data_IF_855171795802
#
_entry.id   IF_855171795802
#
_cell.length_a   1.000
_cell.length_b   1.000
_cell.length_c   1.000
_cell.angle_alpha   90.00
_cell.angle_beta   90.00
_cell.angle_gamma   90.00
#
_symmetry.space_group_name_H-M   'P 1'
#
loop_
_entity.id
_entity.type
_entity.pdbx_description
1 polymer ?
#
# COMPACT_ATOMS: atom_id res chain seq x y z
N UNK A 1 13.60 89.54 -63.22
CA UNK A 1 12.70 90.30 -62.56
C UNK A 1 12.36 89.27 -61.01
N UNK A 2 13.07 89.16 -59.84
CA UNK A 2 14.06 90.56 -59.24
C UNK A 2 14.70 89.17 -58.40
N UNK A 3 15.77 88.90 -58.28
CA UNK A 3 16.83 89.44 -57.61
C UNK A 3 16.91 89.43 -55.83
N UNK A 4 17.59 89.04 -55.14
CA UNK A 4 18.19 89.52 -54.66
C UNK A 4 19.13 88.30 -53.56
N UNK A 5 20.61 88.24 -53.84
CA UNK A 5 21.42 87.67 -52.61
C UNK A 5 22.09 88.51 -51.84
N UNK A 6 23.23 88.77 -51.25
CA UNK A 6 23.66 87.60 -50.15
C UNK A 6 23.95 88.65 -48.78
N UNK A 7 24.30 87.63 -47.59
CA UNK A 7 25.98 88.16 -47.36
C UNK A 7 26.31 86.98 -46.47
N UNK A 8 28.07 86.28 -47.10
CA UNK A 8 29.01 86.84 -46.31
C UNK A 8 29.39 86.29 -45.05
N UNK A 9 29.75 84.68 -45.02
CA UNK A 9 31.19 84.57 -44.25
C UNK A 9 31.68 85.34 -43.03
N UNK A 10 32.58 84.22 -42.30
CA UNK A 10 33.86 83.32 -42.51
C UNK A 10 34.35 82.67 -41.02
N UNK A 11 35.29 81.60 -41.97
CA UNK A 11 36.14 81.27 -40.83
C UNK A 11 36.49 79.70 -40.52
N UNK A 12 38.01 78.94 -40.35
CA UNK A 12 38.27 78.15 -40.52
C UNK A 12 38.97 78.09 -38.96
N UNK A 13 39.02 76.88 -38.48
CA UNK A 13 40.03 75.98 -37.66
C UNK A 13 40.12 74.76 -37.71
N UNK A 14 41.08 74.02 -38.53
CA UNK A 14 41.29 73.17 -38.54
C UNK A 14 42.25 72.27 -36.72
N UNK A 15 41.42 71.74 -36.24
CA UNK A 15 42.34 70.40 -34.85
C UNK A 15 41.78 69.30 -34.91
N UNK A 16 42.10 68.25 -35.20
CA UNK A 16 41.36 67.02 -34.79
C UNK A 16 41.86 66.78 -33.39
N UNK A 17 40.81 65.33 -33.11
CA UNK A 17 41.52 63.94 -31.84
C UNK A 17 40.36 63.43 -32.44
N UNK A 18 40.91 62.07 -32.19
CA UNK A 18 40.43 61.08 -31.39
C UNK A 18 39.36 60.22 -32.49
N UNK A 19 39.61 59.08 -33.36
CA UNK A 19 39.43 57.71 -33.87
C UNK A 19 38.95 57.04 -31.89
N UNK A 20 37.63 57.09 -32.35
CA UNK A 20 36.51 56.00 -31.13
C UNK A 20 36.91 54.92 -31.55
N UNK A 21 38.00 53.75 -31.05
CA UNK A 21 38.21 52.43 -31.51
C UNK A 21 36.87 51.87 -30.41
N UNK A 22 35.40 51.68 -31.42
CA UNK A 22 34.51 50.93 -30.51
C UNK A 22 34.95 49.26 -30.87
N UNK A 23 35.65 48.82 -29.51
CA UNK A 23 35.96 47.66 -29.29
C UNK A 23 34.77 46.78 -29.12
N UNK A 24 34.18 46.18 -30.33
CA UNK A 24 33.54 44.70 -30.77
C UNK A 24 34.05 43.58 -29.83
N UNK A 25 33.48 43.51 -29.02
CA UNK A 25 33.64 42.35 -28.11
C UNK A 25 33.51 41.34 -28.91
N UNK A 26 34.35 40.85 -29.71
CA UNK A 26 34.18 39.39 -30.64
C UNK A 26 33.66 38.13 -29.56
N UNK A 27 32.42 37.97 -29.98
CA UNK A 27 32.02 36.57 -29.08
C UNK A 27 32.68 35.69 -29.66
N UNK A 28 33.55 34.89 -28.46
CA UNK A 28 34.12 33.74 -28.30
C UNK A 28 33.52 32.26 -29.06
N UNK A 29 34.04 31.75 -30.25
CA UNK A 29 33.32 30.71 -31.06
C UNK A 29 33.65 29.66 -29.91
N UNK A 30 32.80 28.66 -30.18
CA UNK A 30 32.29 27.64 -29.52
C UNK A 30 33.13 26.67 -29.40
N UNK A 31 34.51 26.52 -30.16
CA UNK A 31 35.38 25.99 -29.97
C UNK A 31 36.68 26.53 -28.45
N UNK A 32 36.44 28.22 -28.39
CA UNK A 32 37.36 29.01 -27.47
C UNK A 32 36.49 28.73 -26.09
N UNK A 33 35.27 28.81 -26.19
CA UNK A 33 34.51 28.39 -25.18
C UNK A 33 34.54 27.47 -24.66
N UNK A 34 34.71 26.12 -25.03
CA UNK A 34 35.30 24.81 -24.61
C UNK A 34 36.56 24.33 -23.66
N UNK A 35 37.39 25.14 -24.74
CA UNK A 35 38.59 25.12 -24.67
C UNK A 35 38.95 25.77 -23.21
N UNK A 36 38.09 27.02 -22.78
CA UNK A 36 37.87 27.78 -21.80
C UNK A 36 37.53 26.60 -20.61
N UNK A 37 36.14 26.26 -21.04
CA UNK A 37 35.53 25.59 -19.68
C UNK A 37 36.63 24.13 -19.33
N UNK A 38 37.22 23.74 -20.39
CA UNK A 38 38.31 22.51 -19.96
C UNK A 38 39.28 22.91 -18.82
N UNK A 39 40.08 24.38 -19.62
CA UNK A 39 41.00 25.21 -18.27
C UNK A 39 40.39 25.19 -17.06
N UNK A 40 38.82 25.59 -16.74
CA UNK A 40 38.15 25.99 -15.68
C UNK A 40 37.65 25.28 -14.95
N UNK A 41 37.55 23.73 -15.44
CA UNK A 41 36.39 22.48 -14.72
C UNK A 41 37.11 22.58 -13.39
N UNK A 42 38.67 22.18 -12.98
CA UNK A 42 39.11 22.51 -11.64
C UNK A 42 38.66 23.40 -10.93
N UNK A 43 38.60 24.23 -11.48
CA UNK A 43 37.92 25.65 -10.76
C UNK A 43 36.24 25.27 -10.13
N UNK A 44 36.01 25.22 -10.87
CA UNK A 44 34.70 24.93 -10.75
C UNK A 44 33.99 23.56 -10.11
N UNK A 45 35.28 22.24 -10.04
CA UNK A 45 35.01 21.47 -9.23
C UNK A 45 34.70 21.98 -8.04
N UNK A 46 35.81 22.99 -7.13
CA UNK A 46 36.29 22.93 -6.42
C UNK A 46 35.45 23.97 -5.53
N UNK A 47 35.20 24.79 -6.21
CA UNK A 47 33.98 26.21 -6.07
C UNK A 47 32.63 24.96 -5.45
N UNK A 48 32.29 24.15 -6.54
CA UNK A 48 30.96 22.93 -6.09
C UNK A 48 31.28 22.31 -4.45
N UNK A 49 32.36 22.32 -4.55
CA UNK A 49 32.70 21.51 -3.34
C UNK A 49 32.33 22.58 -2.22
N UNK A 50 32.77 23.42 -2.11
CA UNK A 50 32.94 24.40 -1.31
C UNK A 50 31.50 25.00 -1.05
N UNK A 51 30.82 25.22 -2.16
CA UNK A 51 29.22 25.65 -1.93
C UNK A 51 28.58 24.54 -1.48
N UNK A 52 28.54 23.01 -2.13
CA UNK A 52 27.81 22.15 -1.60
C UNK A 52 27.83 21.65 0.04
N UNK A 53 29.00 22.20 0.92
CA UNK A 53 29.57 22.34 2.05
C UNK A 53 28.34 22.96 2.99
N UNK A 54 29.03 24.64 1.89
CA UNK A 54 28.06 25.58 3.01
C UNK A 54 26.28 25.85 3.14
N UNK A 55 26.07 25.17 1.51
CA UNK A 55 24.59 25.36 1.48
C UNK A 55 23.93 24.01 1.67
N UNK A 56 24.07 22.59 2.08
CA UNK A 56 23.44 21.63 1.86
C UNK A 56 23.75 20.89 3.36
N UNK A 57 23.31 21.10 4.36
CA UNK A 57 23.06 20.58 5.62
C UNK A 57 23.67 19.03 5.63
N UNK A 58 22.92 18.65 4.85
CA UNK A 58 22.92 16.74 4.92
C UNK A 58 24.17 16.82 4.20
N UNK A 59 25.10 17.22 3.26
CA UNK A 59 26.12 16.81 2.88
C UNK A 59 27.14 17.50 4.04
N UNK A 60 27.32 18.15 5.02
CA UNK A 60 28.51 18.31 6.10
C UNK A 60 28.42 17.10 7.06
N UNK A 61 27.32 16.85 7.35
CA UNK A 61 26.76 15.69 8.01
C UNK A 61 27.19 14.31 7.61
N UNK A 62 27.60 14.11 6.06
CA UNK A 62 27.88 12.80 5.88
C UNK A 62 29.15 12.07 6.36
N UNK A 63 29.31 10.96 6.69
CA UNK A 63 30.29 9.95 6.45
C UNK A 63 31.78 10.70 5.47
N UNK A 64 32.98 10.67 5.48
CA UNK A 64 34.24 11.32 4.48
C UNK A 64 34.11 10.25 3.10
N UNK A 65 33.78 9.22 3.31
CA UNK A 65 34.13 8.02 2.61
C UNK A 65 32.07 8.41 1.58
N UNK A 66 31.68 9.08 1.84
CA UNK A 66 30.00 8.88 1.25
C UNK A 66 30.34 10.87 0.77
N UNK A 67 30.38 11.57 1.56
CA UNK A 67 30.99 12.56 1.08
C UNK A 67 31.83 13.12 -0.51
N UNK A 68 32.90 11.81 -0.23
CA UNK A 68 33.59 12.13 -1.10
C UNK A 68 32.85 11.55 -2.70
N UNK A 69 32.45 10.32 -2.38
CA UNK A 69 31.53 9.86 -3.43
C UNK A 69 30.42 10.81 -3.83
N UNK A 70 29.89 11.85 -3.18
CA UNK A 70 28.83 12.66 -3.75
C UNK A 70 29.84 13.83 -4.40
N UNK A 71 30.96 14.17 -3.85
CA UNK A 71 31.65 15.31 -4.31
C UNK A 71 32.52 14.58 -5.87
N UNK A 72 32.45 13.70 -6.16
CA UNK A 72 33.07 12.78 -7.56
C UNK A 72 31.47 13.06 -8.17
N UNK A 73 30.06 13.31 -8.10
CA UNK A 73 29.23 12.91 -8.92
C UNK A 73 29.00 14.44 -9.15
N UNK A 74 29.26 15.15 -8.17
CA UNK A 74 29.51 17.11 -8.76
C UNK A 74 30.60 16.79 -10.07
N UNK A 75 31.54 16.75 -9.24
CA UNK A 75 32.49 17.01 -10.36
C UNK A 75 32.42 16.11 -11.99
N UNK A 76 31.92 14.75 -12.02
CA UNK A 76 31.26 13.97 -13.15
C UNK A 76 29.99 14.85 -14.10
N UNK A 77 29.38 15.32 -13.06
CA UNK A 77 28.40 16.35 -13.99
C UNK A 77 29.27 17.77 -14.40
N UNK A 78 30.26 18.08 -14.17
CA UNK A 78 30.69 19.17 -14.70
C UNK A 78 31.61 18.89 -16.15
N UNK A 79 31.92 17.93 -15.78
CA UNK A 79 32.81 16.92 -17.05
C UNK A 79 31.90 16.33 -18.55
N UNK A 80 30.49 15.56 -17.69
CA UNK A 80 29.49 15.50 -18.51
C UNK A 80 29.21 16.62 -19.62
N UNK A 81 28.80 17.99 -18.58
CA UNK A 81 28.27 19.07 -18.73
C UNK A 81 29.10 19.63 -20.41
N UNK A 82 30.51 19.35 -20.12
CA UNK A 82 31.70 19.97 -21.32
C UNK A 82 31.61 19.00 -22.25
N UNK A 83 31.31 17.28 -22.48
CA UNK A 83 31.03 17.00 -23.31
C UNK A 83 29.97 16.65 -23.65
N UNK A 84 29.00 17.21 -23.59
CA UNK A 84 27.75 17.66 -24.27
C UNK A 84 27.43 18.91 -24.62
N UNK A 85 28.02 19.45 -24.04
CA UNK A 85 28.57 21.04 -24.83
C UNK A 85 29.51 20.81 -26.68
N UNK A 86 30.01 19.78 -26.34
CA UNK A 86 30.65 19.47 -27.47
C UNK A 86 29.81 19.18 -28.64
N UNK A 87 29.09 18.15 -28.12
CA UNK A 87 27.86 17.38 -29.18
C UNK A 87 26.85 17.12 -28.38
N UNK A 88 25.67 17.92 -28.54
CA UNK A 88 24.02 18.38 -27.55
C UNK A 88 23.96 16.60 -28.22
N UNK A 89 24.09 16.67 -29.73
CA UNK A 89 23.27 15.41 -30.55
C UNK A 89 23.38 14.22 -30.08
N UNK A 90 24.84 13.70 -29.25
CA UNK A 90 25.45 12.38 -28.44
C UNK A 90 24.96 12.02 -27.43
N UNK A 91 23.56 12.03 -27.11
CA UNK A 91 22.82 12.31 -25.76
C UNK A 91 22.15 11.24 -24.99
N UNK A 92 22.74 9.59 -25.89
CA UNK A 92 22.14 8.64 -25.01
C UNK A 92 21.96 8.44 -23.13
N UNK A 93 23.13 8.95 -23.16
CA UNK A 93 23.76 8.44 -21.91
C UNK A 93 24.11 9.54 -20.65
N UNK A 94 23.99 10.38 -20.79
CA UNK A 94 23.81 11.61 -19.68
C UNK A 94 23.98 11.19 -17.78
N UNK A 95 22.62 10.52 -17.52
CA UNK A 95 22.66 10.08 -16.29
C UNK A 95 23.61 8.53 -15.82
N UNK A 96 24.32 7.83 -17.17
CA UNK A 96 24.95 6.91 -16.65
C UNK A 96 26.51 7.80 -17.02
N UNK A 97 26.59 8.32 -17.42
CA UNK A 97 28.19 9.40 -17.26
C UNK A 97 28.43 9.88 -16.04
N UNK A 98 27.56 10.88 -15.44
CA UNK A 98 27.40 11.31 -13.93
C UNK A 98 27.21 10.18 -12.87
N UNK A 99 26.54 9.30 -12.90
CA UNK A 99 26.33 8.67 -12.13
C UNK A 99 26.75 7.12 -11.62
N UNK A 100 27.54 6.80 -12.94
CA UNK A 100 28.09 5.32 -13.70
C UNK A 100 29.60 5.41 -12.56
N UNK A 101 30.39 5.90 -12.17
CA UNK A 101 31.43 6.15 -11.40
C UNK A 101 30.98 6.08 -10.46
N UNK A 102 30.32 6.55 -9.66
CA UNK A 102 29.79 6.71 -8.33
C UNK A 102 29.39 5.26 -7.69
N UNK A 103 30.19 5.05 -6.45
CA UNK A 103 29.32 3.50 -5.99
C UNK A 103 28.20 3.38 -5.93
N UNK A 104 27.74 2.18 -5.78
CA UNK A 104 26.63 2.00 -6.17
C UNK A 104 25.75 1.87 -4.65
N UNK A 105 26.43 1.41 -3.46
CA UNK A 105 25.79 1.99 -2.65
C UNK A 105 25.53 3.45 -2.12
N UNK A 106 25.81 4.32 -2.63
CA UNK A 106 25.71 5.88 -2.76
C UNK A 106 23.94 6.10 -3.28
N UNK A 107 24.24 5.41 -4.99
CA UNK A 107 22.64 5.74 -5.63
C UNK A 107 21.65 4.73 -4.88
N UNK A 108 21.76 4.20 -3.50
CA UNK A 108 20.51 3.80 -2.88
C UNK A 108 20.37 4.17 -1.34
N UNK A 109 21.44 5.12 -1.26
CA UNK A 109 21.40 6.13 -0.10
C UNK A 109 21.04 7.85 -0.14
N UNK A 110 20.99 8.14 -1.21
CA UNK A 110 20.32 9.28 -1.54
C UNK A 110 19.35 9.46 -2.11
N UNK A 111 18.31 10.21 -1.93
CA UNK A 111 17.22 10.49 -2.17
C UNK A 111 16.90 11.41 -3.16
N UNK A 112 15.82 11.09 -4.43
CA UNK A 112 15.71 12.51 -5.48
C UNK A 112 16.38 13.86 -4.88
N UNK A 113 15.36 14.37 -3.66
CA UNK A 113 15.61 15.48 -3.60
C UNK A 113 17.13 15.93 -3.43
N UNK A 114 17.86 14.87 -2.33
CA UNK A 114 18.72 14.94 -2.50
C UNK A 114 20.16 15.47 -3.76
N UNK A 115 19.39 14.71 -4.73
CA UNK A 115 20.38 14.42 -5.85
C UNK A 115 19.87 16.10 -6.79
N UNK A 116 18.58 16.45 -6.13
CA UNK A 116 18.10 17.81 -7.03
C UNK A 116 18.28 18.65 -6.53
N UNK A 117 19.27 19.03 -5.25
CA UNK A 117 19.30 20.06 -4.19
C UNK A 117 21.35 19.71 -4.97
N UNK A 118 21.41 18.52 -5.69
CA UNK A 118 22.92 18.49 -6.30
C UNK A 118 23.55 19.11 -7.39
N UNK A 119 22.58 18.97 -8.08
CA UNK A 119 21.99 19.25 -9.68
C UNK A 119 22.28 20.95 -10.00
N UNK A 120 20.86 21.56 -8.32
CA UNK A 120 21.05 23.05 -8.74
C UNK A 120 22.17 23.50 -8.22
N UNK A 121 22.88 22.98 -7.66
CA UNK A 121 24.66 23.93 -6.88
C UNK A 121 24.70 23.72 -7.98
N UNK A 122 25.22 22.65 -8.58
CA UNK A 122 26.53 22.55 -9.81
C UNK A 122 25.86 22.86 -11.08
N UNK A 123 24.79 23.49 -11.19
CA UNK A 123 24.35 24.68 -12.44
C UNK A 123 24.15 26.11 -11.84
N UNK A 124 24.45 26.36 -10.45
CA UNK A 124 24.42 27.99 -9.76
C UNK A 124 25.86 28.27 -9.82
N UNK A 125 26.55 26.95 -9.59
CA UNK A 125 28.22 27.65 -9.62
C UNK A 125 28.63 27.71 -11.26
N UNK A 126 28.56 26.90 -11.77
CA UNK A 126 28.33 27.18 -13.23
C UNK A 126 28.18 28.04 -13.92
N UNK A 127 26.42 28.62 -13.65
CA UNK A 127 25.76 29.80 -13.62
C UNK A 127 26.61 31.56 -13.84
N UNK A 128 27.46 31.05 -12.27
CA UNK A 128 27.82 32.41 -12.26
C UNK A 128 29.14 32.13 -12.31
N UNK A 129 29.97 31.66 -13.33
CA UNK A 129 30.80 31.44 -13.66
C UNK A 129 30.91 32.12 -14.99
N UNK A 130 29.88 31.86 -15.75
CA UNK A 130 29.72 31.85 -16.97
C UNK A 130 29.70 33.90 -17.13
N UNK A 131 30.10 34.86 -17.93
CA UNK A 131 29.84 35.73 -17.86
C UNK A 131 28.58 36.18 -18.38
N UNK A 132 27.94 37.34 -18.20
CA UNK A 132 26.58 37.80 -18.50
C UNK A 132 26.56 37.91 -20.15
N UNK A 133 27.49 38.06 -20.44
CA UNK A 133 27.38 38.44 -22.12
C UNK A 133 27.63 37.06 -23.16
N UNK A 134 27.77 35.72 -22.00
CA UNK A 134 27.59 34.55 -23.29
C UNK A 134 26.44 33.61 -22.91
N UNK A 135 25.49 34.65 -23.67
CA UNK A 135 24.12 34.03 -23.99
C UNK A 135 23.96 32.59 -24.53
N UNK A 136 24.76 32.16 -25.48
CA UNK A 136 25.08 30.73 -26.03
C UNK A 136 25.45 29.68 -24.63
N UNK A 137 26.02 29.91 -24.22
CA UNK A 137 26.49 29.16 -22.97
C UNK A 137 25.53 29.45 -21.45
N UNK A 138 25.09 30.04 -21.01
CA UNK A 138 23.94 29.94 -20.30
C UNK A 138 22.98 29.20 -21.27
N UNK A 139 22.24 29.47 -22.27
CA UNK A 139 21.23 28.37 -22.78
C UNK A 139 21.32 27.16 -22.72
N UNK A 140 22.58 26.54 -23.41
CA UNK A 140 23.51 25.42 -23.01
C UNK A 140 23.51 24.73 -21.54
N UNK A 141 23.80 25.27 -20.56
CA UNK A 141 23.67 24.89 -19.01
C UNK A 141 22.04 25.07 -18.71
N UNK A 142 21.10 25.92 -19.44
CA UNK A 142 19.71 25.36 -18.88
C UNK A 142 18.91 24.37 -19.60
N UNK A 143 19.44 24.06 -21.05
CA UNK A 143 19.17 22.52 -21.20
C UNK A 143 19.53 21.87 -20.86
N UNK A 144 21.16 21.46 -20.39
CA UNK A 144 21.59 20.63 -19.43
C UNK A 144 21.16 20.40 -18.65
N UNK A 145 20.84 21.36 -17.75
CA UNK A 145 19.98 21.22 -16.48
C UNK A 145 18.80 20.58 -16.69
N UNK A 146 17.84 20.89 -17.58
CA UNK A 146 16.86 20.06 -17.75
C UNK A 146 17.56 19.06 -18.09
N UNK A 147 17.74 18.56 -18.99
CA UNK A 147 18.76 16.96 -19.05
C UNK A 147 18.77 16.19 -18.47
N UNK A 148 19.89 16.33 -17.50
CA UNK A 148 20.04 15.87 -16.25
C UNK A 148 19.30 15.39 -15.50
N UNK A 149 18.34 16.82 -15.17
CA UNK A 149 17.21 16.50 -13.58
C UNK A 149 15.87 14.99 -14.43
N UNK A 150 15.39 15.18 -15.76
CA UNK A 150 14.71 14.43 -16.15
C UNK A 150 15.35 13.01 -16.31
N UNK A 151 17.18 12.87 -16.55
CA UNK A 151 17.37 11.61 -16.48
C UNK A 151 17.87 11.23 -14.81
N UNK A 152 18.03 11.95 -14.23
CA UNK A 152 18.27 11.64 -12.53
C UNK A 152 16.13 11.63 -12.11
N UNK A 153 15.44 11.80 -12.71
CA UNK A 153 14.31 11.34 -12.28
C UNK A 153 13.49 10.44 -12.85
N UNK A 154 13.92 9.30 -14.15
CA UNK A 154 13.68 8.23 -14.87
C UNK A 154 14.37 7.58 -14.12
N UNK A 155 15.73 7.32 -13.69
CA UNK A 155 16.95 6.39 -12.64
C UNK A 155 15.81 6.11 -11.19
N UNK A 156 15.58 7.01 -10.55
CA UNK A 156 14.68 6.84 -9.78
C UNK A 156 13.42 6.52 -9.51
N UNK A 157 12.74 7.12 -10.70
CA UNK A 157 11.64 6.40 -10.73
C UNK A 157 11.34 4.79 -10.83
N UNK A 158 12.51 4.15 -12.17
CA UNK A 158 12.58 2.93 -12.05
C UNK A 158 12.68 2.12 -10.94
N UNK A 159 13.75 3.15 -9.94
CA UNK A 159 14.46 2.01 -8.95
C UNK A 159 13.06 1.89 -7.53
N UNK A 160 12.18 3.40 -7.96
CA UNK A 160 10.84 3.11 -6.68
C UNK A 160 10.08 2.15 -7.49
N UNK A 161 9.93 1.93 -8.56
CA UNK A 161 8.96 0.77 -9.08
C UNK A 161 9.36 -0.50 -9.42
N UNK A 162 10.89 -0.49 -9.35
CA UNK A 162 11.47 -1.98 -8.99
C UNK A 162 11.45 -1.92 -7.51
N UNK A 163 11.35 -1.36 -6.82
CA UNK A 163 11.21 -1.58 -5.15
C UNK A 163 9.56 -1.89 -5.35
N UNK A 164 8.33 -1.09 -5.56
CA UNK A 164 7.12 -1.79 -5.30
C UNK A 164 6.88 -2.13 -5.94
N UNK A 165 7.36 -2.99 -7.33
CA UNK A 165 7.12 -4.59 -7.64
C UNK A 165 7.72 -5.93 -6.54
N UNK A 166 8.81 -5.19 -5.93
CA UNK A 166 9.14 -6.31 -5.04
C UNK A 166 8.16 -6.38 -3.96
N UNK A 167 7.64 -4.97 -3.10
CA UNK A 167 6.98 -5.29 -2.27
C UNK A 167 5.64 -5.98 -3.02
N UNK A 168 5.03 -5.55 -3.91
CA UNK A 168 3.69 -5.93 -4.18
C UNK A 168 4.01 -7.38 -4.25
N UNK A 169 5.36 -8.24 -4.76
CA UNK A 169 5.71 -9.75 -4.71
C UNK A 169 6.05 -10.27 -3.67
N UNK A 170 6.27 -9.84 -2.67
CA UNK A 170 6.50 -10.05 -1.19
C UNK A 170 4.99 -9.95 -0.69
N UNK A 171 4.75 -9.34 -0.79
CA UNK A 171 2.85 -8.92 -0.20
C UNK A 171 1.99 -10.38 -0.66
N UNK A 172 1.97 -10.76 -2.08
CA UNK A 172 1.67 -11.35 -2.82
C UNK A 172 1.79 -12.91 -2.27
N UNK A 173 3.22 -12.67 -1.93
CA UNK A 173 3.63 -14.02 -1.50
C UNK A 173 2.91 -14.63 -0.66
N UNK A 174 3.29 -13.64 1.13
CA UNK A 174 2.29 -13.52 2.04
C UNK A 174 1.46 -13.66 2.10
N UNK A 175 0.10 -13.16 1.21
CA UNK A 175 -1.02 -13.72 1.08
C UNK A 175 -1.54 -15.06 0.81
N UNK A 176 -0.56 -15.60 -0.15
CA UNK A 176 -0.41 -16.80 -0.92
C UNK A 176 -0.35 -18.12 0.39
N UNK A 177 0.54 -17.40 1.41
CA UNK A 177 1.43 -18.68 2.25
C UNK A 177 -0.02 -18.33 3.61
N UNK A 178 -1.07 -17.16 3.80
CA UNK A 178 -2.16 -16.97 4.82
C UNK A 178 -2.98 -17.97 4.24
N UNK A 179 -3.69 -17.74 2.56
CA UNK A 179 -4.12 -18.94 2.25
C UNK A 179 -3.82 -20.63 2.06
N UNK A 180 -3.03 -20.84 2.05
CA UNK A 180 -2.99 -22.44 2.29
C UNK A 180 -2.52 -22.56 3.51
N UNK A 181 -2.21 -21.72 4.14
CA UNK A 181 -2.08 -22.06 5.84
C UNK A 181 -0.59 -22.35 6.31
N UNK A 182 0.71 -22.14 5.53
CA UNK A 182 1.63 -22.90 5.72
C UNK A 182 2.33 -21.29 6.22
N UNK A 183 2.38 -21.71 7.80
CA UNK A 183 3.47 -20.89 8.39
C UNK A 183 4.55 -21.18 8.64
N UNK A 184 5.30 -20.81 8.23
CA UNK A 184 7.08 -21.10 8.47
C UNK A 184 7.91 -19.75 9.48
N UNK A 185 8.54 -19.59 10.13
CA UNK A 185 9.19 -18.57 11.28
C UNK A 185 9.52 -16.99 9.99
N UNK A 186 9.82 -17.57 8.61
CA UNK A 186 10.09 -16.68 7.53
C UNK A 186 9.01 -15.65 7.56
N UNK A 187 7.59 -16.27 7.74
CA UNK A 187 5.99 -15.59 7.03
C UNK A 187 6.58 -14.18 8.25
N UNK A 188 6.84 -14.37 9.18
CA UNK A 188 6.63 -12.91 10.69
C UNK A 188 7.67 -11.98 10.14
N UNK A 189 8.63 -12.19 9.52
CA UNK A 189 9.82 -11.95 9.22
C UNK A 189 9.08 -10.76 7.91
N UNK A 190 8.89 -11.39 6.76
CA UNK A 190 7.65 -11.11 5.48
C UNK A 190 7.14 -10.26 5.97
N UNK A 191 6.37 -10.23 6.99
CA UNK A 191 5.36 -9.46 7.53
C UNK A 191 5.96 -7.97 7.41
N UNK A 192 6.52 -8.28 8.59
CA UNK A 192 7.28 -7.21 9.20
C UNK A 192 8.03 -6.03 8.41
N UNK A 193 8.46 -7.17 7.06
CA UNK A 193 9.34 -6.06 6.23
C UNK A 193 8.58 -5.47 5.21
N UNK A 194 7.16 -5.54 5.15
CA UNK A 194 5.70 -4.66 5.11
C UNK A 194 5.23 -3.90 5.84
N UNK A 195 6.39 -3.62 6.35
CA UNK A 195 5.67 -2.23 7.77
C UNK A 195 4.39 -2.87 8.08
N UNK A 196 4.01 -4.35 8.50
CA UNK A 196 2.49 -4.20 9.08
C UNK A 196 2.87 -4.24 10.39
N UNK A 197 1.88 -3.76 11.13
CA UNK A 197 2.00 -2.93 12.57
C UNK A 197 0.65 -3.67 13.09
N UNK A 198 -0.03 -4.50 12.53
CA UNK A 198 -1.05 -5.50 13.33
C UNK A 198 -1.00 -6.08 14.43
N UNK A 199 -1.04 -6.19 15.79
CA UNK A 199 -0.60 -6.51 17.03
C UNK A 199 -2.33 -7.20 16.97
N UNK A 200 -2.27 -8.74 17.14
CA UNK A 200 -3.86 -9.00 17.59
C UNK A 200 -5.15 -9.96 15.99
N UNK A 201 -5.96 -8.93 16.70
CA UNK A 201 -7.41 -9.67 15.57
C UNK A 201 -7.11 -9.47 14.13
N UNK A 202 -6.88 -11.00 13.60
CA UNK A 202 -7.28 -10.92 12.08
C UNK A 202 -8.53 -10.93 11.45
N UNK A 203 -8.86 -10.85 10.03
CA UNK A 203 -9.89 -10.54 9.45
C UNK A 203 -9.70 -10.78 7.96
N UNK A 204 -10.51 -12.05 7.13
CA UNK A 204 -10.26 -12.10 5.91
C UNK A 204 -11.07 -11.79 5.32
N UNK A 205 -11.60 -10.88 3.91
CA UNK A 205 -12.50 -10.55 3.20
C UNK A 205 -12.00 -10.88 1.71
N UNK A 206 -12.57 -11.30 0.79
CA UNK A 206 -12.76 -12.07 -0.53
C UNK A 206 -13.90 -11.78 -1.32
N UNK A 207 -13.43 -11.22 -2.41
CA UNK A 207 -14.28 -10.60 -3.49
C UNK A 207 -13.77 -10.75 -4.80
N UNK A 208 -14.83 -10.65 -5.74
CA UNK A 208 -14.19 -10.25 -7.04
C UNK A 208 -13.07 -9.38 -7.47
N UNK A 209 -12.46 -9.46 -8.02
CA UNK A 209 -10.89 -8.11 -7.96
C UNK A 209 -11.31 -7.32 -9.60
N UNK A 210 -11.15 -6.13 -9.02
CA UNK A 210 -11.47 -5.58 -10.80
C UNK A 210 -10.22 -5.80 -11.80
N UNK A 211 -10.28 -5.07 -12.77
CA UNK A 211 -9.01 -5.35 -13.63
C UNK A 211 -8.02 -4.18 -13.16
N UNK A 212 -8.23 -2.96 -12.67
CA UNK A 212 -7.17 -2.12 -12.00
C UNK A 212 -7.61 -2.13 -10.72
N UNK A 213 -6.90 -2.42 -9.49
CA UNK A 213 -7.06 -2.32 -8.26
C UNK A 213 -6.68 -1.45 -7.74
N UNK A 214 -6.88 -0.01 -6.96
CA UNK A 214 -6.18 0.93 -6.32
C UNK A 214 -5.83 0.38 -5.11
N UNK A 215 -4.46 0.47 -4.90
CA UNK A 215 -3.74 -0.62 -3.61
C UNK A 215 -3.89 0.56 -2.96
N UNK A 216 -3.18 1.76 -3.26
CA UNK A 216 -2.99 2.92 -2.57
C UNK A 216 -4.15 3.56 -2.06
N UNK A 217 -5.38 3.24 -2.41
CA UNK A 217 -6.56 3.58 -2.28
C UNK A 217 -6.76 3.19 -0.79
N UNK A 218 -7.58 1.87 -1.20
CA UNK A 218 -7.75 0.92 -0.01
C UNK A 218 -6.66 0.94 1.05
N UNK A 219 -5.17 1.25 0.90
CA UNK A 219 -4.21 1.41 2.36
C UNK A 219 -4.33 2.29 2.73
N UNK A 220 -4.97 3.54 2.59
CA UNK A 220 -5.44 4.97 3.02
C UNK A 220 -6.79 4.62 3.80
N UNK A 221 -7.23 4.19 2.76
CA UNK A 221 -8.42 4.23 3.48
C UNK A 221 -8.56 2.84 4.68
N UNK A 222 -7.93 2.09 4.96
CA UNK A 222 -7.40 1.07 6.07
C UNK A 222 -6.86 1.80 7.25
N UNK A 223 -5.13 2.18 6.53
CA UNK A 223 -4.73 3.51 7.54
C UNK A 223 -6.14 4.30 8.43
N UNK A 224 -6.79 4.91 7.66
CA UNK A 224 -8.00 5.85 8.17
C UNK A 224 -8.98 5.15 9.25
N UNK A 225 -9.11 3.97 8.93
CA UNK A 225 -9.85 3.09 10.24
C UNK A 225 -8.85 2.29 10.98
N UNK A 226 -7.79 2.76 11.30
CA UNK A 226 -6.97 2.01 12.31
C UNK A 226 -6.97 0.54 11.81
N UNK A 227 -6.76 -0.01 10.36
CA UNK A 227 -6.45 -1.13 10.58
C UNK A 227 -5.37 -1.02 9.54
N UNK A 228 -4.31 -2.32 9.39
CA UNK A 228 -3.20 -2.73 8.24
C UNK A 228 -3.81 -4.14 7.32
N UNK A 229 -3.62 -3.73 6.23
CA UNK A 229 -4.33 -4.35 5.18
C UNK A 229 -3.09 -4.85 4.53
N UNK A 230 -3.26 -6.37 3.83
CA UNK A 230 -2.22 -7.06 3.01
C UNK A 230 -3.34 -7.12 1.64
N UNK A 231 -3.11 -7.12 0.69
CA UNK A 231 -3.47 -7.30 -0.46
C UNK A 231 -2.90 -8.14 -1.69
N UNK A 232 -3.77 -8.77 -1.78
CA UNK A 232 -3.61 -10.11 -2.57
C UNK A 232 -4.34 -10.38 -3.75
N UNK A 233 -4.27 -10.63 -5.13
CA UNK A 233 -4.93 -10.88 -6.08
C UNK A 233 -4.79 -12.34 -6.94
N UNK A 234 -5.63 -13.00 -6.79
CA UNK A 234 -5.42 -14.30 -7.44
C UNK A 234 -6.42 -14.67 -8.41
N UNK A 235 -6.44 -14.56 -9.34
CA UNK A 235 -6.93 -14.34 -10.58
C UNK A 235 -7.95 -13.72 -10.55
N UNK A 236 -9.62 -13.87 -10.95
CA UNK A 236 -10.12 -13.34 -10.65
C UNK A 236 -10.29 -12.74 -9.00
N UNK A 237 -10.30 -13.01 -8.00
CA UNK A 237 -10.23 -12.72 -6.81
C UNK A 237 -9.46 -11.82 -6.48
N UNK A 238 -10.01 -10.55 -5.41
CA UNK A 238 -8.92 -10.01 -4.27
C UNK A 238 -9.31 -10.74 -3.22
N UNK A 239 -8.45 -10.54 -2.39
CA UNK A 239 -7.90 -11.37 -0.99
C UNK A 239 -7.89 -9.92 -0.41
N UNK A 240 -8.36 -9.46 0.55
CA UNK A 240 -7.70 -8.32 1.57
C UNK A 240 -7.50 -9.30 2.99
N UNK A 241 -6.50 -9.53 3.67
CA UNK A 241 -6.28 -9.34 4.88
C UNK A 241 -5.91 -8.37 5.67
N UNK A 242 -7.10 -8.22 6.86
CA UNK A 242 -7.22 -6.92 7.78
C UNK A 242 -6.60 -7.44 8.86
N UNK A 243 -5.97 -6.44 9.70
CA UNK A 243 -5.50 -6.42 10.94
C UNK A 243 -5.89 -5.17 11.76
N UNK A 244 -5.83 -5.42 12.77
CA UNK A 244 -6.03 -4.26 13.88
C UNK A 244 -4.80 -3.65 14.56
N UNK A 245 -4.68 -2.58 13.83
CA UNK A 245 -3.39 -1.79 14.39
C UNK A 245 -3.88 -1.34 15.60
N UNK A 246 -2.77 -1.63 16.60
CA UNK A 246 -2.57 -0.98 17.92
C UNK A 246 -2.70 0.89 17.82
N UNK A 247 -3.25 1.23 18.17
CA UNK A 247 -2.65 2.87 18.63
C UNK A 247 -1.23 3.14 18.77
N UNK A 248 -0.42 3.41 17.86
CA UNK A 248 0.86 3.48 18.30
C UNK A 248 0.60 4.33 19.83
N UNK A 249 1.07 3.86 21.04
CA UNK A 249 1.01 4.65 22.23
C UNK A 249 0.88 6.27 21.95
N UNK A 250 0.22 6.92 21.63
CA UNK A 250 -0.09 8.73 21.53
C UNK A 250 0.91 8.74 23.31
N UNK A 251 1.38 8.69 23.65
CA UNK A 251 2.40 9.41 24.95
C UNK A 251 2.35 10.82 25.28
N UNK A 252 1.55 11.52 24.34
CA UNK A 252 1.02 12.55 24.77
C UNK A 252 -0.82 13.08 24.14
N UNK A 253 -1.29 12.35 24.14
CA UNK A 253 -3.28 11.85 24.46
C UNK A 253 -3.30 12.57 25.68
N UNK A 254 -4.11 13.72 25.84
CA UNK A 254 -4.86 14.44 26.88
C UNK A 254 -5.75 13.49 27.80
N UNK A 255 -6.37 13.82 29.05
CA UNK A 255 -7.17 12.53 29.46
C UNK A 255 -8.60 12.92 29.75
N UNK A 256 -8.81 13.62 28.38
CA UNK A 256 -10.37 13.99 27.92
C UNK A 256 -10.61 13.06 26.18
N UNK A 257 -10.14 12.28 25.84
CA UNK A 257 -10.56 11.41 24.95
C UNK A 257 -10.78 10.12 25.67
N UNK A 258 -11.65 9.61 25.54
CA UNK A 258 -12.28 8.59 25.70
C UNK A 258 -12.05 7.57 25.25
N UNK A 259 -11.44 6.21 25.02
CA UNK A 259 -10.51 5.60 23.89
C UNK A 259 -12.31 5.22 22.82
N UNK A 260 -12.27 5.79 21.71
CA UNK A 260 -13.48 5.38 20.72
C UNK A 260 -13.37 3.73 20.19
N UNK A 261 -14.12 2.94 21.18
CA UNK A 261 -14.11 1.52 20.40
C UNK A 261 -14.01 1.03 19.31
N UNK A 262 -13.32 0.20 18.86
CA UNK A 262 -12.26 -0.13 17.68
C UNK A 262 -13.22 -0.38 16.74
N UNK A 263 -13.78 0.25 15.49
CA UNK A 263 -14.58 -0.06 14.37
C UNK A 263 -14.84 -1.79 14.01
N UNK A 264 -16.21 -2.14 14.08
CA UNK A 264 -15.92 -4.04 13.81
C UNK A 264 -15.70 -3.76 12.54
N UNK A 265 -14.61 -5.53 12.21
CA UNK A 265 -14.16 -5.85 11.12
C UNK A 265 -15.62 -6.03 10.15
N UNK A 266 -17.02 -6.18 9.74
CA UNK A 266 -17.49 -6.09 9.65
C UNK A 266 -17.94 -4.22 8.62
N UNK A 267 -17.89 -3.31 9.79
CA UNK A 267 -17.85 -1.86 8.97
C UNK A 267 -16.53 -1.77 8.20
N UNK A 268 -14.91 -1.96 8.88
CA UNK A 268 -14.59 -1.97 7.90
C UNK A 268 -13.97 -2.68 6.66
N UNK A 269 -14.54 -3.79 6.09
CA UNK A 269 -15.24 -4.30 4.77
C UNK A 269 -16.09 -4.03 4.41
N UNK A 270 -17.27 -2.74 4.55
CA UNK A 270 -18.20 -2.27 4.54
C UNK A 270 -16.98 -1.04 3.69
N UNK A 271 -16.11 0.07 5.03
CA UNK A 271 -16.02 0.87 3.89
C UNK A 271 -14.86 0.50 2.62
N UNK A 272 -14.20 -0.73 2.57
CA UNK A 272 -13.31 -1.28 1.73
C UNK A 272 -13.70 -1.87 0.38
N UNK A 273 -15.57 -1.90 0.73
CA UNK A 273 -16.13 -2.46 -0.73
C UNK A 273 -15.87 -2.02 -1.75
N UNK A 274 -15.75 -0.69 -2.07
CA UNK A 274 -15.17 0.08 -3.10
C UNK A 274 -13.96 -0.53 -3.81
N UNK A 275 -13.26 -1.40 -3.26
CA UNK A 275 -11.83 -2.28 -3.62
C UNK A 275 -12.48 -3.08 -4.86
N UNK A 276 -13.25 -3.64 -4.33
CA UNK A 276 -14.10 -5.06 -5.20
C UNK A 276 -15.05 -4.64 -6.63
N UNK A 277 -15.23 -5.51 -7.08
CA UNK A 277 -15.95 -5.24 -8.21
C UNK A 277 -16.99 -6.22 -7.78
N UNK A 278 -18.21 -6.33 -8.66
CA UNK A 278 -19.20 -6.61 -8.14
C UNK A 278 -19.28 -8.18 -8.12
N UNK A 279 -20.19 -8.65 -7.70
CA UNK A 279 -20.63 -9.75 -7.24
C UNK A 279 -20.80 -9.76 -5.73
N UNK A 280 -20.10 -11.11 -5.39
CA UNK A 280 -20.07 -11.75 -3.56
C UNK A 280 -18.65 -11.39 -3.36
N UNK A 281 -19.05 -10.76 -1.92
CA UNK A 281 -17.95 -10.15 -1.36
C UNK A 281 -18.48 -11.07 0.57
N UNK A 282 -16.89 -11.53 0.99
CA UNK A 282 -17.58 -12.26 1.85
C UNK A 282 -16.64 -12.45 3.18
N UNK A 283 -16.77 -11.63 4.13
CA UNK A 283 -15.87 -11.57 5.53
C UNK A 283 -15.84 -13.37 6.37
N UNK A 284 -14.72 -13.25 6.39
CA UNK A 284 -14.03 -14.46 7.42
C UNK A 284 -14.58 -14.26 8.50
N UNK A 285 -14.50 -14.82 9.72
CA UNK A 285 -14.52 -14.89 11.12
C UNK A 285 -13.36 -14.02 11.75
N UNK A 286 -13.27 -13.26 12.79
CA UNK A 286 -12.59 -12.69 13.22
C UNK A 286 -11.32 -14.04 13.92
N UNK A 287 -10.02 -13.62 13.76
CA UNK A 287 -8.82 -15.14 14.17
C UNK A 287 -8.49 -14.06 15.58
N UNK A 288 -7.30 -14.65 16.45
CA UNK A 288 -6.86 -13.86 17.45
C UNK A 288 -5.07 -13.77 16.92
N UNK A 289 -4.77 -14.14 15.53
CA UNK A 289 -3.76 -13.77 14.96
C UNK A 289 -3.38 -13.85 13.58
N UNK A 290 -2.68 -13.30 13.02
CA UNK A 290 -2.37 -13.05 11.33
C UNK A 290 -1.93 -14.55 11.39
N UNK A 291 -1.30 -15.39 11.70
CA UNK A 291 -0.69 -16.53 11.67
C UNK A 291 -2.43 -17.55 11.45
N UNK A 292 -3.39 -17.53 12.42
CA UNK A 292 -4.43 -17.95 12.11
C UNK A 292 -5.40 -17.64 11.20
N UNK A 293 -5.11 -16.47 9.86
CA UNK A 293 -5.92 -16.08 9.08
C UNK A 293 -6.19 -16.73 8.01
N UNK A 294 -5.48 -18.03 8.09
CA UNK A 294 -5.60 -19.09 7.08
C UNK A 294 -7.00 -19.69 7.13
N UNK A 295 -8.20 -19.59 9.18
CA UNK A 295 -8.79 -20.08 9.12
C UNK A 295 -9.94 -19.59 8.39
N UNK A 296 -9.70 -17.98 8.76
CA UNK A 296 -10.72 -16.84 8.45
C UNK A 296 -10.87 -16.75 6.83
N UNK A 297 -9.41 -17.17 6.19
CA UNK A 297 -9.30 -17.18 4.84
C UNK A 297 -9.82 -18.53 4.11
N UNK A 298 -10.27 -19.82 4.70
CA UNK A 298 -10.53 -20.81 3.91
C UNK A 298 -12.10 -20.32 4.28
N UNK A 299 -12.29 -19.65 5.69
CA UNK A 299 -14.39 -19.45 5.79
C UNK A 299 -14.66 -18.98 4.60
N UNK A 300 -14.08 -17.72 4.39
CA UNK A 300 -14.29 -16.52 3.21
C UNK A 300 -14.56 -17.44 2.12
N UNK A 301 -13.23 -17.60 1.20
CA UNK A 301 -13.45 -18.46 -0.14
C UNK A 301 -14.24 -19.56 0.19
N UNK A 302 -14.47 -20.16 1.15
CA UNK A 302 -15.81 -21.50 1.00
C UNK A 302 -17.19 -20.30 0.94
N UNK A 303 -17.71 -19.40 1.67
CA UNK A 303 -18.43 -18.57 1.57
C UNK A 303 -18.59 -17.61 0.17
N UNK A 304 -17.40 -17.52 -0.68
CA UNK A 304 -18.05 -16.67 -2.07
C UNK A 304 -18.33 -17.89 -3.10
N UNK A 305 -17.58 -19.01 -2.96
CA UNK A 305 -18.62 -20.17 -3.42
C UNK A 305 -19.96 -20.38 -3.23
N UNK A 306 -20.57 -20.45 -2.44
CA UNK A 306 -21.88 -20.97 -1.85
C UNK A 306 -22.85 -19.52 -1.72
N UNK A 307 -21.99 -18.32 -1.71
CA UNK A 307 -22.88 -17.30 -0.97
C UNK A 307 -24.27 -16.44 -1.99
N UNK A 308 -23.94 -17.13 -3.29
CA UNK A 308 -25.04 -17.11 -4.44
C UNK A 308 -26.54 -17.65 -4.35
N UNK A 309 -26.15 -18.82 -3.65
CA UNK A 309 -27.35 -19.43 -2.92
C UNK A 309 -28.62 -19.09 -1.83
N UNK A 310 -27.65 -17.26 -0.95
CA UNK A 310 -28.63 -16.50 -0.70
C UNK A 310 -28.85 -15.56 -0.98
N UNK A 311 -30.48 -15.69 -2.05
CA UNK A 311 -30.74 -14.87 -3.14
C UNK A 311 -30.43 -13.29 -2.62
N UNK A 312 -30.56 -12.59 -1.04
CA UNK A 312 -30.49 -11.60 -0.70
C UNK A 312 -29.69 -11.33 0.31
N UNK A 313 -28.34 -12.18 -0.04
CA UNK A 313 -27.36 -12.02 0.80
C UNK A 313 -27.14 -10.51 1.22
N UNK A 314 -26.36 -10.02 2.81
CA UNK A 314 -26.05 -9.04 2.44
C UNK A 314 -24.33 -8.60 2.09
N UNK A 315 -23.85 -7.24 1.40
CA UNK A 315 -22.54 -7.58 0.96
C UNK A 315 -21.80 -6.33 1.86
N UNK A 316 -20.82 -6.71 2.65
CA UNK A 316 -20.32 -7.85 2.82
C UNK A 316 -21.14 -8.74 3.44
N UNK A 317 -20.92 -10.50 3.24
CA UNK A 317 -22.13 -11.20 4.08
C UNK A 317 -20.88 -11.73 4.93
N UNK A 318 -21.20 -12.44 6.22
CA UNK A 318 -20.59 -12.78 6.74
C UNK A 318 -20.54 -14.68 6.40
N UNK A 319 -18.93 -15.33 6.53
CA UNK A 319 -18.71 -16.73 6.33
C UNK A 319 -19.65 -17.38 7.21
N UNK A 320 -19.36 -17.46 8.70
CA UNK A 320 -20.13 -17.76 10.07
C UNK A 320 -22.05 -17.76 9.24
N UNK A 321 -22.60 -16.28 8.98
CA UNK A 321 -23.86 -16.74 8.06
C UNK A 321 -24.09 -17.57 7.45
N UNK A 322 -23.38 -18.00 6.19
CA UNK A 322 -23.04 -19.28 5.38
C UNK A 322 -23.10 -20.23 5.70
N UNK A 323 -22.84 -20.58 7.02
CA UNK A 323 -22.60 -21.85 7.77
C UNK A 323 -22.81 -23.52 6.99
N UNK A 324 -24.06 -23.07 6.63
CA UNK A 324 -25.27 -24.36 6.49
C UNK A 324 -24.96 -24.75 4.72
N UNK A 325 -25.13 -23.65 4.04
CA UNK A 325 -24.73 -23.74 2.73
C UNK A 325 -23.14 -23.92 2.47
N UNK A 326 -22.16 -23.47 3.04
CA UNK A 326 -20.77 -24.66 3.48
C UNK A 326 -20.44 -25.83 3.51
N UNK A 327 -21.26 -26.04 4.45
CA UNK A 327 -21.42 -27.63 4.62
C UNK A 327 -22.18 -28.58 3.64
N UNK A 328 -22.97 -28.35 3.21
CA UNK A 328 -23.59 -28.64 2.40
C UNK A 328 -22.73 -29.19 1.00
N UNK A 329 -21.97 -28.29 0.33
CA UNK A 329 -21.14 -28.45 -0.66
C UNK A 329 -20.11 -28.61 0.19
N UNK A 330 -19.66 -29.37 1.51
CA UNK A 330 -18.56 -30.39 1.67
C UNK A 330 -17.47 -29.62 2.63
N UNK A 331 -17.65 -28.24 2.95
CA UNK A 331 -16.85 -27.39 3.73
C UNK A 331 -16.95 -28.21 5.17
N UNK A 332 -15.43 -29.09 5.27
CA UNK A 332 -15.61 -29.60 6.83
C UNK A 332 -14.74 -28.82 7.99
N UNK A 333 -14.33 -27.53 7.77
CA UNK A 333 -14.60 -26.83 8.46
C UNK A 333 -16.00 -26.43 9.19
N UNK A 334 -16.86 -25.76 7.83
CA UNK A 334 -18.46 -25.40 8.46
C UNK A 334 -19.15 -26.33 9.02
N UNK A 335 -19.01 -27.45 8.63
CA UNK A 335 -19.58 -28.44 9.91
C UNK A 335 -19.40 -29.03 10.92
N UNK A 336 -17.50 -28.85 11.51
CA UNK A 336 -17.08 -28.90 12.51
C UNK A 336 -17.46 -27.50 13.29
N UNK A 337 -17.77 -26.56 12.84
CA UNK A 337 -18.29 -24.93 13.59
C UNK A 337 -19.77 -25.49 14.03
N UNK A 338 -20.52 -25.75 12.87
CA UNK A 338 -21.84 -25.85 13.68
C UNK A 338 -22.49 -27.25 14.28
N UNK A 339 -21.02 -28.06 14.75
CA UNK A 339 -21.04 -29.38 15.70
C UNK A 339 -20.53 -28.72 17.06
N UNK A 340 -19.21 -28.00 17.05
CA UNK A 340 -18.64 -27.80 18.04
C UNK A 340 -19.02 -27.06 18.92
N UNK A 341 -19.42 -25.74 17.90
CA UNK A 341 -20.28 -24.16 18.66
C UNK A 341 -21.57 -23.87 18.85
N UNK A 342 -22.46 -25.20 18.33
CA UNK A 342 -23.89 -25.27 18.26
C UNK A 342 -24.29 -26.49 19.27
N UNK A 343 -23.83 -27.49 18.35
CA UNK A 343 -24.45 -28.63 19.12
C UNK A 343 -24.32 -29.21 19.90
N UNK A 344 -22.81 -29.42 20.28
CA UNK A 344 -22.33 -29.60 21.42
C UNK A 344 -22.49 -28.88 22.41
N UNK A 345 -22.24 -27.28 22.61
CA UNK A 345 -22.13 -26.72 23.74
C UNK A 345 -24.01 -27.09 24.26
N UNK A 346 -24.82 -27.24 23.29
CA UNK A 346 -26.13 -27.26 24.07
C UNK A 346 -26.16 -28.65 24.44
N UNK A 347 -25.77 -29.82 23.59
CA UNK A 347 -26.20 -30.91 24.56
C UNK A 347 -24.89 -31.23 25.80
N UNK A 348 -23.64 -30.61 26.06
CA UNK A 348 -23.48 -30.06 27.10
C UNK A 348 -24.28 -29.61 28.32
N UNK A 349 -24.64 -28.31 27.85
CA UNK A 349 -25.15 -27.52 28.91
C UNK A 349 -26.51 -28.07 29.59
N UNK A 350 -27.47 -28.77 28.38
CA UNK A 350 -28.43 -29.18 28.63
C UNK A 350 -29.45 -30.23 27.55
N UNK A 351 -29.39 -31.36 27.60
CA UNK A 351 -30.57 -32.08 26.89
C UNK A 351 -31.90 -31.98 26.53
N UNK A 352 -32.08 -31.10 27.45
CA UNK A 352 -33.61 -30.41 27.42
C UNK A 352 -34.05 -29.32 26.45
N UNK A 353 -32.76 -28.51 26.81
CA UNK A 353 -32.73 -27.41 25.32
C UNK A 353 -32.42 -27.77 24.38
N UNK A 354 -31.64 -28.66 23.50
CA UNK A 354 -30.98 -29.45 22.53
C UNK A 354 -32.83 -30.16 21.94
N UNK A 355 -33.30 -30.54 22.59
CA UNK A 355 -34.85 -31.14 22.53
C UNK A 355 -36.05 -30.09 21.81
N UNK A 356 -35.60 -28.75 23.02
CA UNK A 356 -36.38 -27.87 22.66
C UNK A 356 -36.40 -27.27 21.70
N UNK A 357 -35.08 -26.70 21.10
CA UNK A 357 -34.86 -26.15 19.92
C UNK A 357 -35.05 -27.03 18.66
N UNK A 358 -35.02 -28.47 18.21
CA UNK A 358 -35.45 -29.18 17.60
C UNK A 358 -36.78 -29.03 17.61
N UNK A 359 -37.81 -29.38 18.49
CA UNK A 359 -39.26 -28.96 18.56
C UNK A 359 -39.73 -28.44 17.81
N UNK A 360 -39.31 -26.76 18.68
CA UNK A 360 -39.17 -25.73 17.81
C UNK A 360 -39.13 -25.29 16.71
N UNK A 361 -37.99 -25.80 16.20
CA UNK A 361 -37.78 -25.77 14.71
C UNK A 361 -38.74 -27.10 13.89
N UNK A 362 -38.94 -27.85 14.06
CA UNK A 362 -39.86 -28.80 13.69
C UNK A 362 -41.57 -28.49 13.64
N UNK A 363 -41.68 -27.61 14.57
CA UNK A 363 -43.16 -27.05 14.50
C UNK A 363 -43.46 -25.66 13.69
N UNK A 364 -42.17 -25.81 13.04
CA UNK A 364 -42.35 -23.96 12.35
C UNK A 364 -42.42 -22.93 13.15
N UNK A 365 -41.09 -23.02 14.46
CA UNK A 365 -40.88 -21.88 15.17
C UNK A 365 -42.41 -21.26 15.82
N UNK A 366 -43.40 -21.99 16.29
CA UNK A 366 -44.41 -21.66 16.62
C UNK A 366 -44.44 -22.41 18.74
N UNK A 367 -44.41 -21.29 19.41
CA UNK A 367 -43.97 -21.67 20.54
C UNK A 367 -45.21 -22.26 21.57
N UNK A 368 -46.51 -21.85 20.75
CA UNK A 368 -47.65 -23.05 21.31
C UNK A 368 -47.60 -24.33 20.96
N UNK A 369 -47.42 -24.44 19.72
CA UNK A 369 -47.45 -26.30 18.88
C UNK A 369 -46.01 -26.73 19.78
N UNK A 370 -45.49 -26.43 20.29
CA UNK A 370 -43.71 -26.70 20.89
C UNK A 370 -44.39 -27.38 22.15
N UNK A 371 -44.75 -25.87 22.52
CA UNK A 371 -45.48 -25.75 23.96
C UNK A 371 -46.30 -27.49 24.55
N UNK A 372 -47.33 -27.63 23.53
CA UNK A 372 -48.26 -28.61 23.49
C UNK A 372 -47.36 -30.47 23.15
N UNK A 373 -46.34 -30.03 22.49
CA UNK A 373 -45.90 -30.91 22.24
C UNK A 373 -44.78 -31.92 23.23
N UNK A 374 -44.06 -30.69 23.99
CA UNK A 374 -43.16 -31.28 25.14
C UNK A 374 -44.21 -30.95 26.00
N UNK A 375 -45.38 -31.17 26.49
CA UNK A 375 -46.23 -30.58 28.20
C UNK A 375 -45.56 -29.97 28.71
N UNK A 376 -45.14 -28.46 28.39
CA UNK A 376 -44.82 -27.76 29.35
C UNK A 376 -45.57 -26.07 28.83
N UNK A 377 -45.99 -25.40 29.59
CA UNK A 377 -46.36 -24.03 29.40
C UNK A 377 -45.55 -23.39 28.37
N UNK A 378 -45.98 -22.33 27.26
CA UNK A 378 -45.07 -21.76 26.56
C UNK A 378 -44.44 -20.18 26.64
N UNK A 379 -44.66 -19.78 28.03
CA UNK A 379 -43.50 -19.13 29.29
C UNK A 379 -42.13 -20.27 29.08
N UNK A 380 -42.16 -21.72 29.65
CA UNK A 380 -41.33 -21.96 29.42
C UNK A 380 -40.21 -22.51 28.37
N UNK A 381 -41.20 -22.65 27.12
CA UNK A 381 -40.48 -22.55 26.46
C UNK A 381 -39.90 -21.59 25.18
N UNK A 382 -40.36 -20.13 25.65
CA UNK A 382 -39.67 -18.92 25.78
C UNK A 382 -38.55 -18.70 26.75
N UNK A 383 -37.89 -19.19 27.41
CA UNK A 383 -37.19 -19.49 28.53
C UNK A 383 -36.06 -19.91 27.87
N UNK A 384 -36.27 -21.11 27.58
CA UNK A 384 -35.66 -22.02 27.54
C UNK A 384 -34.97 -21.84 26.30
N UNK A 385 -35.68 -20.95 24.98
CA UNK A 385 -34.92 -20.38 23.90
C UNK A 385 -34.31 -19.43 24.23
N UNK A 386 -34.55 -18.50 25.20
CA UNK A 386 -33.61 -17.84 25.50
C UNK A 386 -32.49 -17.80 26.05
N UNK A 387 -32.62 -19.17 26.82
CA UNK A 387 -31.30 -19.78 27.41
C UNK A 387 -30.62 -20.37 26.35
N UNK A 388 -30.99 -21.38 25.51
CA UNK A 388 -30.23 -21.66 23.96
C UNK A 388 -29.23 -20.08 23.62
N UNK A 389 -30.09 -19.18 23.28
CA UNK A 389 -29.61 -17.72 22.98
C UNK A 389 -28.37 -16.99 23.57
N UNK A 390 -28.53 -17.79 25.36
CA UNK A 390 -27.51 -17.39 26.24
C UNK A 390 -25.90 -18.07 25.74
N UNK A 391 -26.33 -19.71 25.49
CA UNK A 391 -25.50 -20.63 25.38
C UNK A 391 -24.60 -20.37 24.24
N UNK A 392 -25.48 -20.18 23.25
CA UNK A 392 -24.34 -20.48 21.76
C UNK A 392 -24.00 -18.97 21.11
N UNK A 393 -24.88 -18.25 21.73
CA UNK A 393 -24.81 -17.20 20.84
C UNK A 393 -25.96 -16.46 19.91
N UNK A 394 -26.63 -17.65 19.25
CA UNK A 394 -27.80 -17.55 18.07
C UNK A 394 -28.41 -17.17 18.48
N UNK A 395 -29.51 -16.50 17.80
CA UNK A 395 -31.29 -15.83 18.61
C UNK A 395 -31.89 -16.83 17.48
N UNK A 396 -32.80 -17.76 17.94
CA UNK A 396 -33.63 -19.36 17.14
C UNK A 396 -34.70 -18.29 16.42
N UNK A 397 -35.06 -16.92 17.14
CA UNK A 397 -36.09 -16.52 16.05
C UNK A 397 -36.14 -16.05 15.27
N UNK A 398 -34.26 -15.62 14.56
CA UNK A 398 -34.33 -15.32 13.30
C UNK A 398 -34.57 -15.93 12.07
N UNK A 399 -34.60 -15.43 11.04
CA UNK A 399 -35.08 -16.24 9.77
C UNK A 399 -34.04 -17.44 9.28
N UNK A 400 -32.53 -16.53 9.21
CA UNK A 400 -31.14 -16.91 9.34
C UNK A 400 -30.69 -18.08 9.97
N UNK A 401 -30.78 -17.72 11.28
CA UNK A 401 -29.92 -18.17 12.40
C UNK A 401 -31.03 -19.45 12.77
N UNK A 402 -32.40 -19.75 12.17
CA UNK A 402 -33.06 -20.90 12.20
C UNK A 402 -32.47 -22.25 10.98
N UNK A 403 -32.06 -21.40 10.33
CA UNK A 403 -31.33 -22.34 8.98
C UNK A 403 -30.30 -22.84 9.65
N UNK A 404 -29.53 -21.91 10.24
CA UNK A 404 -27.99 -22.45 10.86
C UNK A 404 -28.30 -23.34 12.27
N UNK A 405 -29.27 -23.55 12.87
CA UNK A 405 -29.60 -23.92 14.26
C UNK A 405 -29.93 -25.61 13.65
N UNK A 406 -30.95 -25.61 12.12
CA UNK A 406 -31.97 -26.98 12.40
C UNK A 406 -30.60 -27.67 11.14
N UNK A 407 -29.74 -27.24 10.53
CA UNK A 407 -28.54 -27.72 9.83
C UNK A 407 -27.62 -28.26 11.00
N UNK A 408 -27.13 -27.33 12.11
CA UNK A 408 -26.48 -27.68 13.24
C UNK A 408 -27.01 -29.16 14.05
N UNK A 409 -28.12 -29.10 14.21
CA UNK A 409 -29.00 -30.31 14.78
C UNK A 409 -28.77 -31.42 14.15
N UNK A 410 -28.69 -31.33 12.71
CA UNK A 410 -29.36 -32.23 11.75
C UNK A 410 -27.71 -32.91 11.34
N UNK A 411 -26.69 -31.88 11.58
CA UNK A 411 -25.15 -32.33 11.08
C UNK A 411 -24.53 -33.21 12.76
N UNK A 412 -24.93 -32.22 13.60
CA UNK A 412 -24.39 -32.85 15.13
C UNK A 412 -25.09 -34.52 15.35
N UNK A 413 -26.58 -34.29 14.82
CA UNK A 413 -26.90 -35.95 14.88
C UNK A 413 -26.54 -37.15 14.18
N UNK A 414 -26.46 -36.79 12.65
CA UNK A 414 -25.59 -37.45 12.05
C UNK A 414 -23.90 -37.71 12.62
N UNK A 415 -23.38 -36.86 13.18
CA UNK A 415 -21.97 -37.46 13.96
C UNK A 415 -22.07 -37.94 15.10
N UNK A 416 -22.99 -37.79 16.27
CA UNK A 416 -23.46 -38.58 17.05
C UNK A 416 -24.03 -39.80 17.14
N UNK A 417 -24.48 -40.09 16.17
CA UNK A 417 -24.54 -41.61 15.16
C UNK A 417 -23.50 -42.21 15.29
N UNK A 418 -23.36 -41.51 14.13
CA UNK A 418 -21.46 -42.39 13.95
C UNK A 418 -20.68 -42.49 14.75
N UNK A 419 -20.46 -41.66 16.06
CA UNK A 419 -19.73 -42.22 17.44
C UNK A 419 -20.42 -43.70 17.92
N UNK A 420 -21.40 -43.79 18.18
CA UNK A 420 -22.41 -44.75 18.75
C UNK A 420 -22.11 -46.11 18.17
N UNK A 421 -21.88 -45.73 16.95
CA UNK A 421 -22.33 -47.15 15.81
C UNK A 421 -20.45 -47.67 15.90
N UNK A 422 -19.22 -46.90 16.06
CA UNK A 422 -17.66 -46.52 16.24
C UNK A 422 -17.36 -47.66 17.51
N UNK A 423 -18.31 -47.32 18.71
CA UNK A 423 -17.83 -47.46 19.84
C UNK A 423 -18.57 -49.34 19.94
N UNK A 424 -19.83 -49.30 19.06
CA UNK A 424 -20.69 -50.93 19.51
C UNK A 424 -19.15 -52.41 18.62
N UNK A 425 -18.80 -51.42 17.79
CA UNK A 425 -17.66 -52.15 16.53
C UNK A 425 -16.32 -53.03 17.35
N UNK A 426 -16.15 -52.02 18.69
CA UNK A 426 -15.08 -52.39 19.59
C UNK A 426 -14.91 -53.56 19.94
N UNK A 427 -14.05 -54.68 19.86
CA UNK A 427 -14.23 -56.21 20.68
C UNK A 427 -13.82 -55.38 22.26
N UNK A 428 -14.44 -56.11 23.12
CA UNK A 428 -14.44 -56.37 24.35
C UNK A 428 -13.09 -57.26 24.70
N UNK A 429 -12.32 -56.68 25.24
CA UNK A 429 -11.02 -57.54 25.79
C UNK A 429 -11.77 -58.55 26.12
#
# INVERSE_FOLDING_TARGET
MSTQAPPATPAARAKGWRSGVVLTQMKRTKEQELAWLRTVAGELATTTLKQLEDTLPWYGEMPPGRRSAVGLVAQNGISSFISWYDDPKSTPWIASDVFGAAPRELLRSISLQQTLQLIRVVVEVVEDRVKADNASLREAILLYSREIAFASADVYARAAEARGLWDARLEALVVDSILTGESDDELQSRIAALGWHGHGEACVLVGTSTPSVDVDQIRRTARHLGADVLIGVQGKRLVLVIGRAEPEHSSTALPSDAPEEPLSFLEIAKQLEFGFGEGQLVLGHPVDSLVDASKSARAALAGVAVARAWRNAPRPVLADDLLPERALAGDGMARRTLIERIYEPLQMHSPELLTTLWCYLDNGRSLEATARELFVHPNTVRYRLKRVSEVIGWDATGAREALILQSALIVGSIAAGNTRGRNADSPRP
#
